data_IF_671013012360
#
_entry.id   IF_671013012360
#
_cell.length_a   1.000
_cell.length_b   1.000
_cell.length_c   1.000
_cell.angle_alpha   90.00
_cell.angle_beta   90.00
_cell.angle_gamma   90.00
#
_symmetry.space_group_name_H-M   'P 1'
#
loop_
_entity.id
_entity.type
_entity.pdbx_description
1 polymer ?
#
# COMPACT_ATOMS: atom_id res chain seq x y z
N UNK A 1 -16.65 -25.51 -8.22
CA UNK A 1 -16.61 -24.40 -7.68
C UNK A 1 -17.63 -24.40 -7.11
N UNK A 2 -18.38 -23.59 -5.78
CA UNK A 2 -19.10 -23.48 -4.73
C UNK A 2 -19.92 -21.73 -4.76
N UNK A 3 -21.03 -21.43 -4.93
CA UNK A 3 -21.77 -20.51 -5.19
C UNK A 3 -23.08 -20.85 -3.95
N UNK A 4 -23.02 -19.52 -2.96
CA UNK A 4 -24.14 -19.73 -2.01
C UNK A 4 -25.02 -18.39 -1.69
N UNK A 5 -25.86 -18.06 -1.68
CA UNK A 5 -26.16 -17.08 -1.78
C UNK A 5 -27.57 -16.23 -2.45
N UNK A 6 -28.25 -15.42 -2.54
CA UNK A 6 -28.87 -14.93 -3.41
C UNK A 6 -27.99 -14.26 -4.80
N UNK A 7 -28.72 -14.83 -5.83
CA UNK A 7 -27.45 -14.08 -7.08
C UNK A 7 -26.01 -14.07 -7.06
N UNK A 8 -25.29 -15.10 -6.10
CA UNK A 8 -24.00 -15.88 -5.62
C UNK A 8 -23.17 -16.59 -7.72
N UNK A 9 -22.18 -16.03 -7.53
CA UNK A 9 -21.93 -16.79 -9.07
C UNK A 9 -20.43 -17.22 -8.50
N UNK A 10 -20.49 -18.32 -8.97
CA UNK A 10 -19.21 -18.46 -8.57
C UNK A 10 -18.62 -19.50 -10.49
N UNK A 11 -17.90 -18.55 -11.08
CA UNK A 11 -17.74 -18.80 -12.76
C UNK A 11 -16.70 -19.38 -12.89
N UNK A 12 -15.75 -18.83 -12.03
CA UNK A 12 -14.23 -19.36 -12.40
C UNK A 12 -13.62 -21.10 -11.72
N UNK A 13 -13.13 -21.71 -12.15
CA UNK A 13 -12.88 -22.65 -12.17
C UNK A 13 -12.38 -23.01 -10.54
N UNK A 14 -12.70 -23.91 -9.71
CA UNK A 14 -12.46 -24.24 -8.42
C UNK A 14 -12.67 -22.37 -7.44
N UNK A 15 -13.07 -21.64 -7.47
CA UNK A 15 -13.60 -20.82 -6.96
C UNK A 15 -15.08 -20.73 -6.31
N UNK A 16 -14.85 -19.59 -5.35
CA UNK A 16 -16.29 -19.77 -4.34
C UNK A 16 -16.46 -18.58 -4.31
N UNK A 17 -17.86 -18.37 -4.44
CA UNK A 17 -18.61 -17.07 -3.81
C UNK A 17 -19.92 -17.25 -3.01
N UNK A 18 -19.80 -16.62 -1.46
CA UNK A 18 -20.36 -17.01 -0.66
C UNK A 18 -21.23 -15.66 -0.21
N UNK A 19 -22.77 -15.12 -0.05
CA UNK A 19 -22.96 -14.06 0.24
C UNK A 19 -23.94 -13.63 -1.32
N UNK A 20 -25.11 -12.68 -0.97
CA UNK A 20 -25.91 -12.00 -1.71
C UNK A 20 -25.00 -10.93 -2.78
N UNK A 21 -25.40 -11.39 -3.96
CA UNK A 21 -24.68 -10.64 -5.85
C UNK A 21 -23.01 -11.21 -5.47
N UNK A 22 -22.41 -11.92 -4.67
CA UNK A 22 -21.15 -12.27 -4.13
C UNK A 22 -20.67 -12.99 -5.53
N UNK A 23 -19.56 -12.34 -6.45
CA UNK A 23 -18.89 -12.70 -7.31
C UNK A 23 -17.53 -12.82 -8.04
N UNK A 24 -16.98 -14.48 -8.04
CA UNK A 24 -15.57 -14.94 -8.28
C UNK A 24 -15.88 -15.23 -9.75
N UNK A 25 -15.01 -14.96 -10.32
CA UNK A 25 -14.68 -15.20 -11.95
C UNK A 25 -12.96 -16.26 -12.16
N UNK A 26 -12.04 -15.42 -11.10
CA UNK A 26 -10.63 -16.42 -11.48
C UNK A 26 -10.81 -17.31 -10.89
N UNK A 27 -9.72 -18.26 -11.71
CA UNK A 27 -9.31 -20.17 -11.17
C UNK A 27 -8.95 -19.83 -9.56
N UNK A 28 -9.59 -20.93 -8.97
CA UNK A 28 -9.27 -20.68 -7.27
C UNK A 28 -9.57 -19.51 -6.52
N UNK A 29 -10.46 -18.70 -6.91
CA UNK A 29 -10.78 -17.38 -6.46
C UNK A 29 -12.14 -17.39 -5.69
N UNK A 30 -11.87 -16.01 -4.89
CA UNK A 30 -12.42 -16.45 -3.76
C UNK A 30 -13.14 -14.97 -3.21
N UNK A 31 -14.61 -14.97 -2.90
CA UNK A 31 -15.74 -13.67 -3.09
C UNK A 31 -16.56 -14.16 -2.15
N UNK A 32 -16.15 -13.66 -0.89
CA UNK A 32 -17.35 -13.75 0.70
C UNK A 32 -17.57 -12.24 1.02
N UNK A 33 -18.93 -12.41 1.20
CA UNK A 33 -19.89 -11.03 1.39
C UNK A 33 -20.75 -10.33 0.81
N UNK A 34 -21.29 -9.72 0.99
CA UNK A 34 -22.65 -8.80 -0.25
C UNK A 34 -21.83 -8.46 -1.11
N UNK A 35 -22.10 -8.56 -2.28
CA UNK A 35 -21.26 -7.91 -3.24
C UNK A 35 -20.04 -7.68 -3.67
N UNK A 36 -19.12 -8.96 -2.53
CA UNK A 36 -17.92 -8.51 -2.77
C UNK A 36 -17.49 -9.27 -4.28
N UNK A 37 -16.50 -9.06 -4.83
CA UNK A 37 -16.12 -9.78 -6.08
C UNK A 37 -14.95 -9.45 -5.96
N UNK A 38 -14.62 -11.34 -6.66
CA UNK A 38 -12.83 -11.48 -7.02
C UNK A 38 -12.58 -11.12 -8.57
N UNK A 39 -12.36 -10.55 -8.96
CA UNK A 39 -12.25 -10.91 -11.04
C UNK A 39 -10.75 -10.68 -11.20
N UNK A 40 -10.92 -11.27 -12.32
CA UNK A 40 -9.40 -11.12 -13.10
C UNK A 40 -9.49 -11.50 -14.42
N UNK A 41 -9.32 -10.22 -15.18
CA UNK A 41 -9.52 -10.00 -16.68
C UNK A 41 -8.57 -10.80 -18.01
N UNK A 42 -7.69 -11.05 -17.11
CA UNK A 42 -6.48 -11.95 -17.82
C UNK A 42 -6.61 -13.31 -18.24
N UNK A 43 -5.99 -13.86 -19.22
CA UNK A 43 -6.21 -14.86 -19.77
C UNK A 43 -5.11 -15.55 -19.13
N UNK A 44 -5.00 -17.03 -18.63
CA UNK A 44 -3.89 -17.35 -18.25
C UNK A 44 -4.01 -18.05 -16.85
N UNK A 45 -3.49 -18.95 -16.51
CA UNK A 45 -3.34 -20.12 -15.40
C UNK A 45 -3.17 -19.34 -13.82
N UNK A 46 -3.25 -18.37 -13.42
CA UNK A 46 -2.57 -17.67 -12.50
C UNK A 46 -3.81 -17.23 -11.78
N UNK A 47 -4.87 -17.08 -11.27
CA UNK A 47 -6.16 -15.59 -10.89
C UNK A 47 -6.22 -15.58 -9.43
N UNK A 48 -6.51 -16.81 -8.73
CA UNK A 48 -6.03 -16.69 -7.22
C UNK A 48 -6.12 -15.27 -6.55
N UNK A 49 -7.43 -14.80 -6.70
CA UNK A 49 -7.87 -13.15 -6.23
C UNK A 49 -9.05 -13.82 -4.96
N UNK A 50 -8.65 -12.75 -3.90
CA UNK A 50 -9.62 -12.91 -2.57
C UNK A 50 -10.15 -11.37 -2.19
N UNK A 51 -11.72 -11.64 -2.37
CA UNK A 51 -11.79 -10.44 -1.91
C UNK A 51 -13.49 -11.28 -0.67
N UNK A 52 -12.66 -9.86 0.43
CA UNK A 52 -13.74 -10.59 1.28
C UNK A 52 -14.45 -9.43 2.35
N UNK A 53 -15.66 -9.40 2.69
CA UNK A 53 -16.19 -8.43 3.14
C UNK A 53 -17.52 -8.22 2.26
N UNK A 54 -18.05 -7.13 3.25
CA UNK A 54 -19.36 -6.55 2.26
C UNK A 54 -18.44 -5.36 1.29
N UNK A 55 -19.16 -6.03 -0.06
CA UNK A 55 -18.42 -4.90 -0.97
C UNK A 55 -16.86 -4.48 -1.51
N UNK A 56 -16.21 -5.41 -0.92
CA UNK A 56 -14.83 -5.95 -1.21
C UNK A 56 -14.34 -6.34 -2.66
N UNK A 57 -13.81 -5.73 -3.29
CA UNK A 57 -13.17 -5.47 -4.86
C UNK A 57 -12.10 -6.53 -4.94
N UNK A 58 -11.61 -7.04 -5.07
CA UNK A 58 -10.10 -7.44 -5.74
C UNK A 58 -9.98 -7.56 -7.47
N UNK A 59 -9.35 -6.96 -7.89
CA UNK A 59 -9.12 -7.37 -9.36
C UNK A 59 -7.44 -7.36 -9.86
N UNK A 60 -7.18 -8.66 -10.73
CA UNK A 60 -5.99 -8.85 -11.12
C UNK A 60 -5.50 -9.91 -10.27
N UNK A 61 -4.88 -10.29 -10.79
CA UNK A 61 -3.74 -11.52 -10.54
C UNK A 61 -3.56 -11.64 -9.39
N UNK A 62 -3.27 -12.37 -8.16
CA UNK A 62 -3.09 -12.46 -6.78
C UNK A 62 -3.08 -11.16 -5.73
N UNK A 63 -3.91 -11.04 -6.11
CA UNK A 63 -4.20 -9.83 -5.58
C UNK A 63 -5.30 -10.02 -4.35
N UNK A 64 -5.41 -9.42 -3.06
CA UNK A 64 -6.11 -9.43 -2.14
C UNK A 64 -7.03 -7.87 -1.55
N UNK A 65 -8.94 -8.12 -1.10
CA UNK A 65 -9.11 -7.13 -0.75
C UNK A 65 -9.89 -7.59 0.57
N UNK A 66 -9.82 -7.52 1.51
CA UNK A 66 -9.54 -7.93 2.37
C UNK A 66 -10.98 -6.75 3.61
N UNK A 67 -11.62 -7.03 4.03
CA UNK A 67 -12.70 -5.40 4.68
C UNK A 67 -13.50 -5.04 4.06
N UNK A 68 -14.86 -4.18 4.65
CA UNK A 68 -15.87 -3.67 4.16
C UNK A 68 -15.88 -2.64 2.89
N UNK A 69 -15.61 -2.66 1.61
CA UNK A 69 -15.57 -1.66 0.51
C UNK A 69 -13.95 -1.35 0.06
N UNK A 70 -12.90 -2.55 0.87
CA UNK A 70 -11.37 -2.72 0.76
C UNK A 70 -11.60 -2.79 -1.03
N UNK A 71 -10.12 -2.59 -1.28
CA UNK A 71 -10.37 -1.99 -2.81
C UNK A 71 -8.78 -2.85 -3.66
N UNK A 72 -8.54 -3.70 -3.63
CA UNK A 72 -7.33 -4.09 -5.09
C UNK A 72 -7.30 -3.97 -5.88
N UNK A 73 -7.14 -2.72 -6.89
CA UNK A 73 -7.59 -2.71 -8.39
C UNK A 73 -8.86 -1.76 -8.07
N UNK A 74 -9.11 -1.51 -9.17
CA UNK A 74 -10.41 -0.35 -9.51
C UNK A 74 -11.51 -0.98 -10.49
N UNK A 75 -12.79 -0.85 -10.17
CA UNK A 75 -13.92 -1.80 -10.60
C UNK A 75 -14.79 -0.52 -11.03
N UNK A 76 -15.47 -0.13 -11.49
CA UNK A 76 -16.57 0.60 -11.58
C UNK A 76 -17.80 0.13 -11.43
N UNK A 77 -18.30 0.74 -10.34
CA UNK A 77 -19.01 -0.23 -9.30
C UNK A 77 -20.67 -0.28 -10.31
N UNK A 78 -20.93 -1.14 -11.13
CA UNK A 78 -22.06 -1.37 -11.24
C UNK A 78 -23.04 -1.90 -10.02
N UNK A 79 -24.03 -1.53 -9.68
CA UNK A 79 -24.84 -1.93 -8.54
C UNK A 79 -25.78 -3.36 -8.96
N UNK A 80 -26.25 -3.15 -10.11
CA UNK A 80 -27.39 -4.16 -10.32
C UNK A 80 -26.49 -5.08 -11.53
N UNK A 81 -25.62 -6.20 -11.17
CA UNK A 81 -25.03 -7.32 -11.89
C UNK A 81 -26.04 -8.51 -12.65
N UNK A 82 -27.35 -8.33 -12.79
CA UNK A 82 -28.41 -8.79 -12.94
C UNK A 82 -28.54 -8.14 -14.88
N UNK A 83 -27.71 -7.17 -15.03
CA UNK A 83 -27.31 -6.35 -16.34
C UNK A 83 -26.68 -7.10 -16.91
N UNK A 84 -25.62 -7.51 -16.21
CA UNK A 84 -24.56 -8.01 -17.16
C UNK A 84 -24.63 -8.82 -18.17
N UNK A 85 -25.69 -10.13 -17.73
CA UNK A 85 -25.53 -11.32 -18.17
C UNK A 85 -26.46 -11.05 -19.37
N UNK A 86 -27.15 -9.59 -20.41
CA UNK A 86 -27.46 -9.48 -21.11
C UNK A 86 -26.96 -8.36 -22.22
N UNK A 87 -25.60 -7.94 -21.48
CA UNK A 87 -25.16 -6.50 -21.90
C UNK A 87 -23.58 -6.38 -22.55
N UNK A 88 -23.16 -6.98 -23.45
CA UNK A 88 -22.57 -7.19 -24.04
C UNK A 88 -20.72 -6.27 -23.85
N UNK A 89 -21.42 -4.86 -23.41
CA UNK A 89 -20.78 -3.47 -23.36
C UNK A 89 -20.33 -3.12 -21.64
N UNK A 90 -21.25 -3.72 -21.07
CA UNK A 90 -20.98 -3.31 -19.32
C UNK A 90 -19.91 -4.64 -19.36
N UNK A 91 -19.74 -5.68 -19.85
CA UNK A 91 -18.90 -6.42 -20.07
C UNK A 91 -17.66 -6.04 -20.51
N UNK A 92 -17.76 -5.18 -21.82
CA UNK A 92 -16.01 -4.58 -22.23
C UNK A 92 -15.95 -3.47 -21.43
N UNK A 93 -16.72 -2.24 -20.85
CA UNK A 93 -16.20 -1.52 -20.16
C UNK A 93 -15.53 -2.11 -18.52
N UNK A 94 -16.38 -3.47 -18.33
CA UNK A 94 -15.22 -4.03 -16.73
C UNK A 94 -13.77 -4.38 -17.36
N UNK A 95 -13.28 -4.67 -18.52
CA UNK A 95 -12.24 -4.95 -19.28
C UNK A 95 -11.60 -3.75 -19.58
N UNK A 96 -11.66 -2.43 -19.58
CA UNK A 96 -11.19 -1.53 -19.77
C UNK A 96 -10.96 -1.17 -18.29
N UNK A 97 -10.93 -1.52 -17.41
CA UNK A 97 -10.15 -1.13 -15.80
C UNK A 97 -9.57 -1.33 -15.53
N UNK A 98 -8.56 -0.92 -14.15
CA UNK A 98 -7.08 -1.23 -13.96
C UNK A 98 -7.20 -1.93 -13.14
N UNK A 99 -6.30 -3.03 -13.61
CA UNK A 99 -6.35 -4.40 -13.16
C UNK A 99 -4.60 -4.33 -11.97
N UNK A 100 -4.44 -4.58 -11.09
CA UNK A 100 -3.53 -4.61 -10.34
C UNK A 100 -3.05 -6.24 -10.12
N UNK A 101 -2.41 -6.11 -10.19
CA UNK A 101 -1.47 -7.86 -9.64
C UNK A 101 -0.48 -7.40 -8.19
N UNK A 102 -0.51 -8.88 -7.57
CA UNK A 102 0.37 -8.77 -6.50
C UNK A 102 -0.58 -7.64 -5.29
N UNK A 103 -1.82 -6.98 -5.41
CA UNK A 103 -1.81 -6.44 -4.52
C UNK A 103 -2.79 -6.64 -3.20
N UNK A 104 -2.62 -5.90 -2.33
CA UNK A 104 -2.57 -6.31 -0.83
C UNK A 104 -3.59 -5.18 -0.33
N UNK A 105 -4.81 -5.40 0.13
CA UNK A 105 -5.88 -4.16 0.60
C UNK A 105 -6.65 -5.34 1.70
N UNK A 106 -5.91 -4.32 3.33
CA UNK A 106 -6.47 -4.94 4.41
C UNK A 106 -7.10 -3.51 5.38
N UNK A 107 -8.59 -3.47 5.46
CA UNK A 107 -9.51 -2.82 6.12
C UNK A 107 -10.58 -2.21 5.33
N UNK A 108 -11.51 -1.78 6.11
CA UNK A 108 -12.37 -0.74 5.55
C UNK A 108 -12.30 0.50 4.79
N UNK A 109 -12.38 0.09 3.68
CA UNK A 109 -12.21 1.59 2.37
C UNK A 109 -10.46 1.17 2.46
N UNK A 110 -10.09 0.55 1.89
CA UNK A 110 -8.45 0.36 2.07
C UNK A 110 -8.13 0.25 0.63
N UNK A 111 -7.15 0.41 0.29
CA UNK A 111 -7.81 0.79 -0.95
C UNK A 111 -6.05 0.89 -1.97
N UNK A 112 -5.95 -0.16 -3.05
CA UNK A 112 -4.56 -0.42 -4.13
C UNK A 112 -4.88 -0.04 -5.10
N UNK A 113 -4.26 1.14 -5.72
CA UNK A 113 -4.19 1.20 -7.38
C UNK A 113 -3.00 1.02 -8.19
N UNK A 114 -1.89 0.23 -7.60
CA UNK A 114 -1.00 0.40 -8.14
C UNK A 114 -0.25 -1.34 -7.84
N UNK A 115 0.38 -1.97 -9.33
CA UNK A 115 1.04 -3.31 -8.61
C UNK A 115 1.74 -3.26 -7.28
N UNK A 116 1.91 -4.85 -7.04
CA UNK A 116 2.85 -4.98 -5.37
C UNK A 116 2.57 -3.99 -4.42
N UNK A 117 1.56 -3.11 -4.46
CA UNK A 117 1.25 -2.35 -3.53
C UNK A 117 0.62 -3.13 -1.72
N UNK A 118 0.97 -2.93 -0.90
CA UNK A 118 0.38 -2.90 0.48
C UNK A 118 -0.55 -1.98 1.11
N UNK A 119 -1.64 -1.73 0.97
CA UNK A 119 -2.61 -1.07 2.09
C UNK A 119 -3.25 -2.01 3.18
N UNK A 120 -2.48 -1.12 4.76
CA UNK A 120 -2.55 -2.19 5.63
C UNK A 120 -3.60 -0.83 7.09
N UNK A 121 -4.32 -0.89 7.08
CA UNK A 121 -5.35 0.00 8.11
C UNK A 121 -6.42 0.62 7.26
N UNK A 122 -8.02 1.30 8.17
CA UNK A 122 -9.01 1.57 7.55
C UNK A 122 -8.58 3.23 6.80
N UNK A 123 -8.91 2.76 5.19
CA UNK A 123 -8.92 4.03 4.77
C UNK A 123 -7.09 4.13 4.00
N UNK A 124 -6.73 3.31 4.38
CA UNK A 124 -5.39 3.01 3.45
C UNK A 124 -4.99 3.12 1.90
N UNK A 125 -4.22 3.69 1.46
CA UNK A 125 -4.47 4.53 -0.05
C UNK A 125 -3.16 3.87 -0.60
N UNK A 126 -2.71 2.84 -1.42
CA UNK A 126 -1.66 3.17 -2.46
C UNK A 126 -1.49 3.61 -3.82
N UNK A 127 -1.12 4.53 -4.16
CA UNK A 127 -1.42 5.15 -5.12
C UNK A 127 0.51 5.18 -6.23
N UNK A 128 1.60 4.48 -5.61
CA UNK A 128 2.23 3.90 -6.55
C UNK A 128 2.67 2.62 -6.40
N UNK A 129 3.41 2.38 -7.30
CA UNK A 129 3.71 0.86 -7.91
C UNK A 129 4.66 0.51 -6.40
N UNK A 130 4.50 -0.96 -5.73
CA UNK A 130 5.43 -1.47 -4.84
C UNK A 130 5.18 -0.17 -3.56
N UNK A 131 4.28 0.69 -3.29
CA UNK A 131 4.08 1.29 -2.51
C UNK A 131 3.14 0.69 -1.29
N UNK A 132 3.38 1.06 0.32
CA UNK A 132 3.17 0.72 1.69
C UNK A 132 2.76 1.65 2.23
N UNK A 133 1.28 1.27 2.78
CA UNK A 133 0.47 2.32 3.71
C UNK A 133 0.12 1.88 4.83
N UNK A 134 0.92 1.77 6.04
CA UNK A 134 0.37 1.36 7.18
C UNK A 134 -0.42 2.45 8.11
N UNK A 135 -1.26 2.02 8.53
CA UNK A 135 -2.10 2.80 9.40
C UNK A 135 -3.50 3.07 9.02
N UNK A 136 -4.33 3.31 9.60
CA UNK A 136 -5.57 4.21 9.55
C UNK A 136 -5.37 5.54 8.45
N UNK A 137 -5.89 5.68 7.52
CA UNK A 137 -5.65 7.07 6.87
C UNK A 137 -3.86 7.03 5.87
N UNK A 138 -3.03 6.36 6.44
CA UNK A 138 -1.98 6.23 5.84
C UNK A 138 -2.31 6.67 4.03
N UNK A 139 -1.31 7.43 3.31
CA UNK A 139 -1.40 7.54 1.82
C UNK A 139 -0.21 7.05 1.36
N UNK A 140 0.16 7.06 0.48
CA UNK A 140 1.58 6.53 -0.40
C UNK A 140 1.69 8.04 -0.72
N UNK A 141 2.77 8.79 -1.22
CA UNK A 141 3.25 9.45 -2.37
C UNK A 141 4.32 9.09 -3.51
N UNK A 142 4.84 9.54 -4.38
CA UNK A 142 5.83 9.21 -5.10
C UNK A 142 6.65 9.63 -4.33
N UNK A 143 8.34 7.92 -4.54
CA UNK A 143 9.37 8.03 -4.06
C UNK A 143 9.94 9.31 -4.78
N UNK A 144 11.05 9.86 -3.29
CA UNK A 144 11.90 11.21 -3.59
C UNK A 144 13.20 10.44 -3.66
N UNK A 145 14.15 10.41 -4.38
CA UNK A 145 15.40 10.08 -4.52
C UNK A 145 15.80 11.50 -3.94
N UNK A 146 17.20 10.94 -3.29
CA UNK A 146 18.16 12.46 -2.51
C UNK A 146 19.55 11.16 -2.73
N UNK A 147 20.19 11.48 -3.82
CA UNK A 147 21.55 11.18 -3.67
C UNK A 147 22.50 11.88 -3.08
N UNK A 148 22.49 12.99 -2.94
CA UNK A 148 23.52 14.11 -2.22
C UNK A 148 22.68 15.78 -1.52
N UNK A 149 23.65 16.05 -0.89
CA UNK A 149 23.01 17.62 -0.59
C UNK A 149 24.01 18.33 -0.04
N UNK A 150 23.81 19.46 -0.61
CA UNK A 150 24.84 20.85 -0.22
C UNK A 150 24.83 21.26 1.26
N UNK A 151 25.46 21.16 2.24
CA UNK A 151 25.60 21.51 3.64
C UNK A 151 26.74 22.70 3.35
N UNK A 152 26.74 24.08 3.37
CA UNK A 152 27.65 24.94 4.18
C UNK A 152 28.13 24.55 3.30
N UNK A 153 28.60 25.03 2.02
CA UNK A 153 29.06 24.72 0.38
C UNK A 153 30.21 23.39 0.40
N UNK A 154 29.53 22.70 1.17
CA UNK A 154 30.42 21.26 0.98
C UNK A 154 28.91 20.05 0.10
N UNK A 155 29.71 19.40 -0.67
CA UNK A 155 28.48 18.20 -1.11
C UNK A 155 28.88 16.91 -0.33
N UNK A 156 27.66 16.70 0.52
CA UNK A 156 27.51 15.17 0.74
C UNK A 156 26.95 14.12 0.16
N UNK A 157 27.54 12.79 -0.06
CA UNK A 157 26.83 11.99 -0.85
C UNK A 157 26.33 10.89 0.14
N UNK A 158 24.89 10.32 -0.21
CA UNK A 158 24.35 9.80 0.51
C UNK A 158 24.03 8.08 -0.25
N UNK A 159 24.38 7.04 0.99
CA UNK A 159 23.76 5.88 0.48
C UNK A 159 22.56 5.74 0.44
N UNK A 160 22.13 4.99 -0.61
CA UNK A 160 20.52 4.33 -1.06
C UNK A 160 19.82 5.45 -1.47
N UNK A 161 21.06 6.84 -1.98
CA UNK A 161 20.29 7.87 -2.72
C UNK A 161 19.08 7.56 -3.89
N UNK A 162 19.06 6.30 -4.49
CA UNK A 162 17.67 5.97 -5.66
C UNK A 162 16.25 5.50 -4.65
N UNK A 163 15.52 6.09 -4.14
CA UNK A 163 14.01 5.28 -4.00
C UNK A 163 13.15 4.56 -4.92
N UNK A 164 13.10 3.51 -4.78
CA UNK A 164 11.66 2.85 -5.69
C UNK A 164 10.56 2.72 -5.52
N UNK A 165 10.47 3.15 -3.82
CA UNK A 165 9.03 2.98 -3.73
C UNK A 165 8.79 3.94 -2.16
N UNK A 166 7.85 3.96 -1.55
CA UNK A 166 7.74 4.29 -0.39
C UNK A 166 6.81 3.64 0.39
N UNK A 167 7.12 3.74 1.32
CA UNK A 167 6.57 3.34 2.86
C UNK A 167 6.09 4.32 3.77
N UNK A 168 4.80 4.51 3.83
CA UNK A 168 3.97 6.10 4.14
C UNK A 168 3.64 5.52 5.49
N UNK A 169 3.62 5.68 6.88
CA UNK A 169 2.68 5.35 8.12
C UNK A 169 1.47 6.84 8.17
N UNK A 170 1.64 7.56 7.51
CA UNK A 170 0.57 8.57 7.53
C UNK A 170 0.09 9.27 6.46
N UNK A 171 -0.47 11.03 6.63
CA UNK A 171 -1.05 11.06 5.14
C UNK A 171 -0.32 13.07 5.76
N UNK A 172 -0.99 13.57 4.75
CA UNK A 172 -0.83 15.05 4.79
C UNK A 172 -1.11 15.94 6.38
N UNK A 173 -2.00 15.25 6.56
CA UNK A 173 -2.97 15.37 8.10
C UNK A 173 -2.68 15.06 9.09
N UNK A 174 -1.82 13.84 8.99
CA UNK A 174 -1.59 12.51 9.83
C UNK A 174 -0.69 12.00 10.35
N UNK A 175 0.30 12.46 11.18
CA UNK A 175 1.44 12.35 11.15
C UNK A 175 1.85 10.88 12.45
N UNK A 176 2.96 10.10 11.90
CA UNK A 176 3.12 8.95 13.38
C UNK A 176 4.76 9.18 13.48
N UNK A 177 4.79 8.69 15.21
CA UNK A 177 5.92 8.48 15.39
C UNK A 177 6.24 7.08 14.97
N UNK A 178 7.11 6.63 15.05
CA UNK A 178 7.75 4.94 14.71
C UNK A 178 8.63 4.73 15.74
N UNK A 179 8.45 4.02 16.67
CA UNK A 179 8.98 3.52 18.32
C UNK A 179 9.71 2.13 18.19
N UNK A 180 10.34 2.36 19.57
CA UNK A 180 11.77 0.94 18.99
C UNK A 180 11.96 0.05 17.96
N UNK A 181 12.74 1.51 17.98
CA UNK A 181 13.63 1.58 16.66
C UNK A 181 14.84 1.06 17.12
N UNK A 182 15.46 0.31 16.63
CA UNK A 182 16.90 0.00 17.28
C UNK A 182 18.15 1.06 16.54
N UNK A 183 19.49 0.94 17.21
CA UNK A 183 20.46 1.95 16.56
C UNK A 183 20.78 1.08 15.65
N UNK A 184 20.79 2.22 14.24
CA UNK A 184 21.53 1.36 13.25
C UNK A 184 22.89 2.01 13.36
N UNK A 185 23.24 1.45 11.83
CA UNK A 185 24.68 1.68 11.76
C UNK A 185 25.20 2.98 11.03
N UNK A 186 26.23 3.73 11.80
CA UNK A 186 25.89 4.74 11.40
C UNK A 186 27.48 4.73 10.76
N UNK A 187 27.65 5.10 9.31
CA UNK A 187 28.78 4.86 8.52
C UNK A 187 28.59 5.10 6.71
N UNK A 188 29.28 5.40 5.88
CA UNK A 188 29.45 5.66 4.78
C UNK A 188 27.78 4.89 3.41
N UNK A 189 28.40 4.13 3.68
CA UNK A 189 27.39 3.02 3.26
C UNK A 189 25.82 2.33 3.90
N UNK A 190 25.26 2.77 5.16
CA UNK A 190 24.50 2.64 5.78
C UNK A 190 23.12 2.82 5.05
N UNK A 191 22.29 2.08 4.86
CA UNK A 191 20.75 2.76 4.95
C UNK A 191 19.87 2.33 6.15
N UNK A 192 20.58 2.12 7.38
CA UNK A 192 19.89 2.17 8.68
C UNK A 192 18.84 3.02 9.26
N UNK A 193 17.97 3.03 9.52
CA UNK A 193 16.86 3.91 10.44
C UNK A 193 18.04 4.76 11.47
N UNK A 194 17.84 5.56 11.69
CA UNK A 194 18.60 6.37 13.14
C UNK A 194 17.57 6.59 14.07
N UNK A 195 17.92 6.42 15.22
CA UNK A 195 16.73 6.39 16.53
C UNK A 195 17.50 7.55 17.25
N UNK A 196 16.57 8.66 18.34
CA UNK A 196 16.58 9.56 18.74
C UNK A 196 18.48 9.80 19.65
N UNK A 197 18.62 8.29 20.30
CA UNK A 197 19.55 8.55 21.31
C UNK A 197 20.80 8.78 20.49
N UNK A 198 21.12 8.01 19.41
CA UNK A 198 22.20 8.54 18.14
C UNK A 198 22.40 9.97 17.70
N UNK A 199 21.37 10.98 17.55
CA UNK A 199 21.04 12.18 17.29
C UNK A 199 21.45 12.86 18.80
N UNK A 200 20.94 12.37 19.77
CA UNK A 200 21.08 13.00 20.96
C UNK A 200 22.84 13.08 21.50
N UNK A 201 24.03 11.86 21.33
CA UNK A 201 25.08 11.28 21.05
C UNK A 201 25.74 12.51 20.21
N UNK A 202 25.69 12.86 19.20
CA UNK A 202 25.74 14.18 17.97
C UNK A 202 25.74 15.23 18.63
N UNK A 203 24.87 15.24 18.99
CA UNK A 203 24.24 17.06 19.82
C UNK A 203 25.01 17.08 21.05
N UNK A 204 24.93 16.08 21.92
CA UNK A 204 26.34 16.14 22.99
C UNK A 204 27.46 16.47 22.39
N UNK A 205 28.39 15.79 22.09
CA UNK A 205 29.10 16.35 20.90
C UNK A 205 29.56 17.26 20.55
N UNK A 206 28.82 17.63 19.42
CA UNK A 206 28.49 19.40 19.04
C UNK A 206 28.61 20.48 20.24
N UNK A 207 27.79 20.56 20.99
CA UNK A 207 27.70 20.95 22.26
C UNK A 207 29.06 21.11 23.24
N UNK A 208 29.95 20.04 23.02
CA UNK A 208 31.35 20.30 23.65
C UNK A 208 32.01 20.95 22.67
N UNK A 209 31.85 20.77 21.64
CA UNK A 209 32.61 21.98 21.02
C UNK A 209 32.67 23.64 21.56
N UNK A 210 31.23 23.54 20.85
CA UNK A 210 30.44 24.86 21.30
C UNK A 210 31.40 25.79 22.59
N UNK A 211 30.87 24.72 23.52
CA UNK A 211 32.01 25.09 24.91
C UNK A 211 33.44 25.45 24.73
N UNK A 212 33.81 24.10 24.19
CA UNK A 212 35.58 24.35 24.05
C UNK A 212 35.78 25.51 23.71
N UNK A 213 34.88 25.96 22.37
CA UNK A 213 35.38 27.23 21.36
C UNK A 213 35.20 28.43 22.56
N UNK A 214 34.13 28.80 23.18
CA UNK A 214 33.64 29.77 24.02
C UNK A 214 35.05 29.92 24.85
N UNK A 215 35.24 28.82 25.47
CA UNK A 215 36.51 28.87 26.77
C UNK A 215 37.94 29.19 25.73
N UNK A 216 37.98 28.99 25.05
CA UNK A 216 39.39 29.36 24.07
C UNK A 216 39.76 30.75 23.65
N UNK A 217 38.47 31.37 23.11
CA UNK A 217 38.40 32.79 22.31
C UNK A 217 37.95 33.32 23.74
N UNK A 218 37.84 33.34 25.15
CA UNK A 218 37.61 34.56 25.99
C UNK A 218 36.61 35.05 26.45
N UNK A 219 35.15 34.42 25.88
CA UNK A 219 34.09 34.89 25.38
C UNK A 219 32.91 34.68 27.08
N UNK A 220 33.43 36.04 27.31
CA UNK A 220 31.58 36.28 27.66
C UNK A 220 31.12 37.18 27.37
N UNK A 221 30.24 35.94 26.10
CA UNK A 221 29.04 36.41 24.75
C UNK A 221 28.04 35.60 25.25
#
# INVERSE_FOLDING_TARGET
>A
SVAAGNAAWALGERSTAIGNNAHSEGYGSIAMGREASALSTQDGDKKNVVAIGDDAQATGSRSIALGVSAQAGTLERVRDRSVYKDNPELITKLKAQKEVTDAVAIGSEASVQENEGLALGSKATVNNVRGVALGANSATAAPVSTASETINGLQYNYAGGTADSTVSVGNNSTKRTITNVAAGRVNAQSTDAINGSQLYGVANAVGNVAKSTKNILGGNA
#
